data_IF_425527502073
#
_entry.id   IF_425527502073
#
_cell.length_a   1.000
_cell.length_b   1.000
_cell.length_c   1.000
_cell.angle_alpha   90.00
_cell.angle_beta   90.00
_cell.angle_gamma   90.00
#
_symmetry.space_group_name_H-M   'P 1'
#
loop_
_entity.id
_entity.type
_entity.pdbx_description
1 polymer ?
#
# COMPACT_ATOMS: atom_id res chain seq x y z
N UNK A 1 4.68 5.56 -17.53
CA UNK A 1 5.33 4.14 -18.00
C UNK A 1 6.67 4.04 -18.17
N UNK A 2 7.00 2.66 -17.82
CA UNK A 2 8.11 2.62 -17.30
C UNK A 2 8.55 1.89 -18.38
N UNK A 3 9.55 2.40 -19.21
CA UNK A 3 10.58 2.22 -20.45
C UNK A 3 11.59 0.65 -20.37
N UNK A 4 11.00 -0.16 -20.27
CA UNK A 4 12.17 -1.60 -19.94
C UNK A 4 12.57 -1.69 -21.25
N UNK A 5 14.20 -1.45 -21.22
CA UNK A 5 14.89 -2.16 -22.76
C UNK A 5 15.14 -3.17 -23.04
N UNK A 6 14.31 -3.58 -24.61
CA UNK A 6 14.51 -4.71 -25.14
C UNK A 6 16.29 -6.09 -25.36
N UNK A 7 17.10 -5.28 -24.59
CA UNK A 7 18.04 -5.85 -24.60
C UNK A 7 18.16 -6.77 -22.82
N UNK A 8 17.84 -8.12 -22.88
CA UNK A 8 18.14 -8.71 -21.70
C UNK A 8 19.30 -8.89 -21.10
N UNK A 9 19.32 -8.51 -20.08
CA UNK A 9 20.47 -9.38 -19.16
C UNK A 9 21.14 -10.88 -18.78
N UNK A 10 21.62 -11.18 -18.46
CA UNK A 10 22.00 -13.18 -18.73
C UNK A 10 21.18 -12.98 -16.99
N UNK A 11 20.17 -13.81 -17.35
CA UNK A 11 19.15 -14.22 -15.94
C UNK A 11 20.07 -14.23 -14.51
N UNK A 12 21.27 -14.91 -14.18
CA UNK A 12 21.97 -14.57 -13.38
C UNK A 12 22.67 -13.48 -12.39
N UNK A 13 23.02 -12.53 -13.56
CA UNK A 13 23.33 -11.51 -13.09
C UNK A 13 21.76 -10.19 -12.74
N UNK A 14 20.73 -10.53 -13.51
CA UNK A 14 19.54 -9.94 -13.03
C UNK A 14 19.00 -10.42 -11.82
N UNK A 15 19.38 -11.42 -11.52
CA UNK A 15 18.24 -12.10 -10.17
C UNK A 15 19.36 -11.72 -8.76
N UNK A 16 20.64 -11.99 -9.14
CA UNK A 16 21.62 -11.40 -8.12
C UNK A 16 21.26 -9.90 -7.76
N UNK A 17 21.27 -9.52 -9.17
CA UNK A 17 20.62 -7.20 -9.01
C UNK A 17 19.23 -7.10 -8.15
N UNK A 18 18.05 -7.36 -9.01
CA UNK A 18 17.34 -8.31 -7.92
C UNK A 18 17.29 -7.92 -6.65
N UNK A 19 17.99 -9.42 -5.78
CA UNK A 19 18.11 -9.55 -4.61
C UNK A 19 18.93 -8.40 -4.12
N UNK A 20 19.77 -8.02 -4.20
CA UNK A 20 20.56 -6.79 -3.86
C UNK A 20 19.46 -5.91 -3.61
N UNK A 21 18.99 -5.57 -4.63
CA UNK A 21 18.09 -4.11 -4.36
C UNK A 21 16.68 -4.26 -3.65
N UNK A 22 16.26 -5.69 -3.01
CA UNK A 22 15.54 -6.09 -2.31
C UNK A 22 16.13 -5.58 -0.79
N UNK A 23 17.74 -6.45 -0.37
CA UNK A 23 18.17 -6.39 0.74
C UNK A 23 18.27 -4.72 1.05
N UNK A 24 19.11 -4.13 -0.08
CA UNK A 24 19.09 -2.31 0.24
C UNK A 24 17.89 -1.76 0.89
N UNK A 25 16.33 -2.31 0.08
CA UNK A 25 15.43 -1.46 0.45
C UNK A 25 14.84 -1.59 1.71
N UNK A 26 14.92 -2.87 2.27
CA UNK A 26 14.80 -3.45 3.48
C UNK A 26 15.82 -3.49 4.53
N UNK A 27 16.95 -2.91 4.14
CA UNK A 27 18.02 -2.94 5.39
C UNK A 27 18.26 -1.71 6.09
N UNK A 28 16.92 -0.57 5.52
CA UNK A 28 16.82 1.10 6.00
C UNK A 28 15.37 1.07 6.68
N UNK A 29 15.60 1.37 7.86
CA UNK A 29 14.14 1.86 8.30
C UNK A 29 14.34 3.17 9.22
N UNK A 30 12.45 3.47 9.83
CA UNK A 30 12.20 5.08 9.80
C UNK A 30 12.92 6.18 8.72
N UNK A 31 13.66 7.15 8.92
CA UNK A 31 13.56 8.38 8.25
C UNK A 31 14.90 7.76 6.74
N UNK A 32 15.32 7.08 7.02
CA UNK A 32 16.32 6.39 5.85
C UNK A 32 16.22 5.67 5.41
N UNK A 33 15.11 4.62 5.65
CA UNK A 33 13.97 4.14 4.24
C UNK A 33 13.19 4.95 3.71
N UNK A 34 13.14 6.38 3.99
CA UNK A 34 11.99 7.41 3.14
C UNK A 34 13.01 7.94 2.32
N UNK A 35 14.07 8.49 2.72
CA UNK A 35 15.39 9.04 1.87
C UNK A 35 15.80 8.20 0.68
N UNK A 36 16.24 6.42 0.96
CA UNK A 36 16.49 5.56 -0.01
C UNK A 36 15.24 5.78 -0.84
N UNK A 37 13.85 5.53 -0.88
CA UNK A 37 13.17 5.88 -1.54
C UNK A 37 13.06 6.74 -2.50
N UNK A 38 13.27 8.01 -1.78
CA UNK A 38 13.73 9.28 -2.83
C UNK A 38 14.28 9.28 -3.63
N UNK A 39 15.51 8.57 -3.37
CA UNK A 39 16.42 9.05 -4.36
C UNK A 39 16.42 8.02 -5.27
N UNK A 40 15.45 6.51 -5.16
CA UNK A 40 15.48 5.52 -6.07
C UNK A 40 14.31 6.07 -7.24
N UNK A 41 13.13 6.48 -6.50
CA UNK A 41 11.88 6.40 -6.83
C UNK A 41 11.48 7.86 -7.33
N UNK A 42 11.02 8.30 -8.42
CA UNK A 42 10.43 9.33 -8.89
C UNK A 42 9.22 9.76 -7.92
N UNK A 43 9.13 11.16 -7.71
CA UNK A 43 7.93 11.63 -6.94
C UNK A 43 6.44 10.65 -7.26
N UNK A 44 6.09 10.38 -8.83
CA UNK A 44 5.67 10.07 -9.30
C UNK A 44 5.29 8.44 -9.34
N UNK A 45 6.73 8.05 -9.19
CA UNK A 45 6.09 6.55 -8.62
C UNK A 45 5.98 6.08 -7.67
N UNK A 46 6.36 6.87 -6.20
CA UNK A 46 6.05 6.99 -5.29
C UNK A 46 4.84 6.91 -4.45
N UNK A 47 4.14 8.17 -5.49
CA UNK A 47 2.42 8.41 -5.11
C UNK A 47 1.98 7.29 -5.87
N UNK A 48 2.26 6.61 -7.17
CA UNK A 48 1.97 5.59 -7.57
C UNK A 48 1.87 4.53 -7.19
N UNK A 49 2.81 4.14 -6.18
CA UNK A 49 2.89 2.82 -5.40
C UNK A 49 2.06 2.95 -3.95
N UNK A 50 1.88 4.45 -3.54
CA UNK A 50 1.16 4.50 -2.16
C UNK A 50 0.12 4.41 -2.78
N UNK A 51 -0.86 4.94 -3.68
CA UNK A 51 -1.96 4.64 -4.27
C UNK A 51 -2.34 3.31 -4.29
N UNK A 52 -1.45 2.33 -4.54
CA UNK A 52 -1.86 0.82 -5.22
C UNK A 52 -1.78 -0.23 -4.09
N UNK A 53 -1.03 0.48 -2.82
CA UNK A 53 -1.03 -0.18 -1.66
C UNK A 53 -2.37 -0.10 -0.99
N UNK A 54 -2.66 1.48 -0.85
CA UNK A 54 -3.94 1.98 -0.59
C UNK A 54 -5.33 1.01 -1.52
N UNK A 55 -5.45 1.50 -2.41
CA UNK A 55 -6.16 0.46 -3.19
C UNK A 55 -6.26 -1.06 -2.79
N UNK A 56 -5.20 -1.64 -2.43
CA UNK A 56 -5.40 -3.08 -2.27
C UNK A 56 -5.88 -2.99 -0.89
N UNK A 57 -5.46 -2.21 -0.14
CA UNK A 57 -6.30 -2.74 1.36
C UNK A 57 -7.55 -2.17 1.61
N UNK A 58 -7.90 -1.10 0.80
CA UNK A 58 -9.32 -0.67 0.50
C UNK A 58 -10.37 -1.82 -0.33
N UNK A 59 -9.43 -2.61 -1.31
CA UNK A 59 -10.24 -3.96 -1.59
C UNK A 59 -10.17 -4.54 -0.65
N UNK A 60 -9.23 -5.31 0.20
CA UNK A 60 -9.47 -6.41 1.23
C UNK A 60 -10.44 -6.29 2.23
N UNK A 61 -10.66 -4.52 2.70
CA UNK A 61 -12.22 -3.68 3.26
C UNK A 61 -13.08 -3.82 2.79
N UNK A 62 -13.42 -4.44 1.62
CA UNK A 62 -14.56 -4.19 0.22
C UNK A 62 -15.52 -3.19 0.43
N UNK A 63 -14.23 -2.18 0.33
CA UNK A 63 -14.80 -0.51 0.33
C UNK A 63 -14.94 -1.01 -1.31
N UNK A 64 -16.37 0.06 -2.02
CA UNK A 64 -17.12 0.06 -3.09
C UNK A 64 -16.29 0.79 -4.42
N UNK A 65 -16.11 0.42 -5.56
CA UNK A 65 -15.29 1.01 -6.80
C UNK A 65 -15.43 2.36 -6.82
N UNK A 66 -16.64 2.80 -6.11
CA UNK A 66 -17.07 4.23 -6.33
C UNK A 66 -15.90 5.56 -5.08
N UNK A 67 -16.24 4.63 -3.62
CA UNK A 67 -15.30 5.12 -3.41
C UNK A 67 -13.97 5.30 -3.53
N UNK A 68 -13.18 4.18 -3.86
CA UNK A 68 -12.07 4.05 -4.15
C UNK A 68 -11.55 5.29 -5.05
N UNK A 69 -12.53 5.66 -6.17
CA UNK A 69 -11.93 6.13 -7.40
C UNK A 69 -12.23 7.53 -6.57
N UNK A 70 -12.67 8.05 -6.16
CA UNK A 70 -13.29 9.10 -5.46
C UNK A 70 -11.87 9.37 -4.32
N UNK A 71 -11.69 8.57 -3.78
CA UNK A 71 -10.71 8.84 -2.54
C UNK A 71 -9.02 8.99 -3.12
N UNK A 72 -8.86 7.69 -4.14
CA UNK A 72 -7.23 7.44 -4.65
C UNK A 72 -7.08 8.27 -5.84
N UNK A 73 -8.30 8.64 -6.59
CA UNK A 73 -8.37 9.60 -8.30
C UNK A 73 -7.97 8.53 -9.40
N UNK A 74 -8.29 6.95 -9.21
CA UNK A 74 -8.02 6.09 -9.56
C UNK A 74 -8.99 5.86 -11.20
N UNK A 75 -8.70 5.42 -12.16
CA UNK A 75 -9.47 4.88 -12.59
C UNK A 75 -10.24 3.69 -12.64
N UNK A 76 -11.59 3.28 -12.85
CA UNK A 76 -12.27 2.37 -12.72
C UNK A 76 -11.97 0.95 -13.50
N UNK A 77 -11.33 0.95 -14.68
CA UNK A 77 -10.24 -0.03 -15.01
C UNK A 77 -9.16 -0.15 -14.24
N UNK A 78 -8.04 0.71 -13.80
CA UNK A 78 -7.44 0.49 -12.83
C UNK A 78 -7.66 -0.78 -11.59
N UNK A 79 -9.01 0.25 -11.28
CA UNK A 79 -9.37 -0.96 -10.01
C UNK A 79 -9.78 -1.87 -10.29
N UNK A 80 -10.20 -1.93 -10.79
CA UNK A 80 -10.98 -3.53 -11.19
C UNK A 80 -9.77 -4.76 -11.80
N UNK A 81 -8.82 -3.96 -12.83
CA UNK A 81 -7.51 -4.83 -12.87
C UNK A 81 -6.66 -5.33 -11.68
N UNK A 82 -6.65 -4.23 -10.47
CA UNK A 82 -6.05 -4.59 -9.53
C UNK A 82 -6.92 -5.88 -8.53
N UNK A 83 -8.24 -5.38 -8.59
CA UNK A 83 -9.43 -6.75 -7.95
C UNK A 83 -8.83 -8.21 -8.20
N UNK A 84 -9.26 -8.13 -9.82
CA UNK A 84 -8.98 -9.34 -10.49
C UNK A 84 -7.75 -9.89 -9.81
N UNK A 85 -6.65 -8.90 -10.21
CA UNK A 85 -5.51 -9.82 -9.62
C UNK A 85 -5.41 -10.20 -8.19
N UNK A 86 -6.29 -8.81 -7.11
CA UNK A 86 -6.45 -9.72 -5.76
C UNK A 86 -7.05 -11.28 -5.09
N UNK A 87 -8.25 -10.89 -6.12
CA UNK A 87 -8.99 -12.24 -5.98
C UNK A 87 -8.08 -13.81 -6.70
N UNK A 88 -7.66 -13.07 -7.27
CA UNK A 88 -6.28 -14.21 -7.87
C UNK A 88 -4.98 -14.81 -6.70
N UNK A 89 -5.05 -14.18 -6.04
CA UNK A 89 -3.92 -13.79 -4.80
C UNK A 89 -2.68 -13.30 -5.48
N UNK A 90 -2.67 -12.91 -6.38
CA UNK A 90 -1.46 -12.06 -6.66
C UNK A 90 -0.49 -10.98 -5.77
N UNK A 91 -1.73 -10.72 -4.59
CA UNK A 91 -0.94 -9.63 -3.58
C UNK A 91 -1.29 -10.42 -2.09
N UNK A 92 -1.22 -11.81 -2.17
CA UNK A 92 -1.20 -12.60 -0.57
C UNK A 92 -0.03 -12.05 0.02
N UNK A 93 1.05 -11.73 -0.17
CA UNK A 93 2.49 -11.36 0.36
C UNK A 93 2.39 -10.41 1.10
N UNK A 94 1.61 -9.16 0.37
CA UNK A 94 1.17 -7.89 1.08
C UNK A 94 0.15 -7.76 2.44
N UNK A 95 -0.70 -8.60 1.44
CA UNK A 95 -1.94 -8.73 2.66
C UNK A 95 -1.54 -9.30 4.09
N UNK A 96 -0.50 -10.84 4.21
CA UNK A 96 -0.35 -11.26 5.05
C UNK A 96 1.14 -10.10 5.59
N UNK A 97 1.82 -9.44 5.30
CA UNK A 97 2.45 -7.95 5.75
C UNK A 97 2.13 -7.41 6.68
N UNK A 98 0.76 -7.05 5.56
CA UNK A 98 -0.46 -5.98 6.98
C UNK A 98 -0.71 -6.44 7.61
N UNK A 99 -1.59 -7.67 7.45
CA UNK A 99 -2.34 -8.48 9.48
C UNK A 99 -1.47 -8.32 10.30
N UNK A 100 0.04 -8.73 10.58
CA UNK A 100 0.82 -8.34 11.63
C UNK A 100 1.17 -7.17 11.80
N UNK A 101 1.18 -6.20 10.76
CA UNK A 101 1.85 -5.09 11.42
C UNK A 101 1.59 -3.63 10.87
N UNK A 102 0.34 -3.68 10.71
CA UNK A 102 -0.37 -2.38 10.05
C UNK A 102 -0.84 -1.32 11.21
N UNK A 103 0.41 -0.33 11.64
CA UNK A 103 -0.07 0.84 12.57
C UNK A 103 -1.29 1.40 12.49
N UNK A 104 -2.19 1.52 13.33
CA UNK A 104 -3.22 2.06 12.96
C UNK A 104 -3.32 3.37 12.17
N UNK A 105 -2.06 4.05 12.52
CA UNK A 105 -2.29 5.60 11.85
C UNK A 105 -2.24 5.06 10.22
N UNK A 106 -2.01 4.49 9.62
CA UNK A 106 -2.16 3.93 7.88
C UNK A 106 -3.71 3.62 7.72
N UNK A 107 -4.34 2.94 8.49
CA UNK A 107 -5.72 2.94 8.64
C UNK A 107 -6.48 4.49 8.39
N UNK A 108 -6.23 4.87 9.90
CA UNK A 108 -5.99 5.99 10.16
C UNK A 108 -6.24 6.81 9.05
N UNK A 109 -5.33 7.13 8.43
CA UNK A 109 -4.84 7.95 7.07
C UNK A 109 -5.76 7.37 6.03
N UNK A 110 -6.22 6.68 5.72
CA UNK A 110 -7.25 5.84 4.71
C UNK A 110 -8.39 6.47 5.13
N UNK A 111 -8.57 6.43 6.65
CA UNK A 111 -9.78 6.39 6.98
C UNK A 111 -10.32 8.15 6.98
N UNK A 112 -9.00 9.27 7.20
CA UNK A 112 -9.13 10.61 7.07
C UNK A 112 -9.69 11.23 5.78
N UNK A 113 -8.45 10.45 4.87
CA UNK A 113 -8.76 9.99 3.25
C UNK A 113 -10.56 10.07 2.57
N UNK A 114 -10.72 8.95 3.23
CA UNK A 114 -12.59 8.67 3.35
C UNK A 114 -13.01 9.59 3.65
N UNK A 115 -13.11 10.24 4.61
CA UNK A 115 -14.17 11.41 5.08
C UNK A 115 -13.80 12.32 4.58
N UNK A 116 -13.03 12.90 3.77
CA UNK A 116 -12.45 13.96 2.71
C UNK A 116 -12.13 15.21 4.12
N UNK A 117 -10.86 14.45 4.60
CA UNK A 117 -10.48 15.41 5.34
C UNK A 117 -10.88 15.54 6.68
N UNK A 118 -11.52 15.25 6.71
CA UNK A 118 -12.86 15.74 8.34
C UNK A 118 -11.85 14.66 9.49
N UNK A 119 -11.39 14.93 10.47
CA UNK A 119 -11.36 13.62 11.59
C UNK A 119 -12.77 14.11 12.19
N UNK A 120 -12.95 12.38 12.07
CA UNK A 120 -14.73 12.24 13.22
C UNK A 120 -13.92 12.55 14.35
N UNK A 121 -14.16 13.67 15.18
CA UNK A 121 -13.89 14.51 15.87
C UNK A 121 -15.62 14.01 17.17
N UNK A 122 -15.51 12.12 17.19
CA UNK A 122 -16.86 12.08 17.95
C UNK A 122 -16.51 11.42 18.46
N UNK A 123 -16.80 10.87 20.57
CA UNK A 123 -16.70 9.96 21.31
C UNK A 123 -17.07 8.54 20.68
N UNK A 124 -17.24 8.52 19.62
CA UNK A 124 -17.67 7.05 18.94
C UNK A 124 -16.37 6.70 18.49
N UNK A 125 -15.74 7.81 17.97
CA UNK A 125 -14.52 7.31 17.14
C UNK A 125 -13.20 6.85 17.93
N UNK A 126 -13.02 7.36 18.92
CA UNK A 126 -12.41 6.95 19.75
C UNK A 126 -12.69 5.65 20.26
N UNK A 127 -14.13 5.34 20.52
CA UNK A 127 -14.66 4.02 20.68
C UNK A 127 -14.21 3.18 20.35
N UNK A 128 -14.26 3.29 18.86
CA UNK A 128 -13.86 2.68 17.81
C UNK A 128 -12.76 2.26 17.61
N UNK A 129 -11.68 3.23 17.34
CA UNK A 129 -10.69 2.87 17.44
C UNK A 129 -9.92 1.85 18.61
N UNK A 130 -10.17 1.93 19.95
CA UNK A 130 -9.83 1.33 20.55
C UNK A 130 -10.52 -0.06 20.70
N UNK A 131 -11.91 -0.08 19.95
CA UNK A 131 -12.13 -1.86 19.77
C UNK A 131 -11.80 -2.16 18.58
N UNK A 132 -10.98 -1.88 17.49
CA UNK A 132 -10.01 -2.09 16.69
C UNK A 132 -8.58 -2.12 17.70
N UNK A 133 -8.30 -1.30 17.73
CA UNK A 133 -7.10 -1.61 18.94
C UNK A 133 -7.21 -2.78 19.43
N UNK A 134 -7.98 -2.97 20.65
CA UNK A 134 -8.59 -4.55 21.31
C UNK A 134 -8.21 -5.46 20.61
N UNK A 135 -9.13 -5.78 19.75
CA UNK A 135 -9.06 -6.79 18.90
C UNK A 135 -7.98 -7.34 17.86
N UNK A 136 -6.91 -6.17 17.80
CA UNK A 136 -6.00 -6.50 17.12
C UNK A 136 -4.41 -6.89 17.81
N UNK A 137 -4.72 -7.04 19.38
CA UNK A 137 -3.97 -7.65 20.03
C UNK A 137 -4.60 -8.55 21.51
N UNK A 138 -5.79 -9.25 21.01
CA UNK A 138 -6.07 -10.77 21.38
C UNK A 138 -5.86 -11.70 21.27
N UNK A 139 -4.60 -12.14 19.96
CA UNK A 139 -3.85 -13.28 19.88
C UNK A 139 -2.60 -13.09 19.92
#
# INVERSE_FOLDING_TARGET
MTHVSKYRMKRKIESRISTNFTRALFSASGSQGHEILRSLLTLTEQTMLAKRLALIVMLEKEFSYYRISKSLKMSTSTIKRIHGELEAGAYEPIIKALRGRMRVSFLELLELLLTGGRPITGAGHKKRLNDIRRRLWTD
#
